data_IF_277275730127
#
_entry.id   IF_277275730127
#
_cell.length_a   1.000
_cell.length_b   1.000
_cell.length_c   1.000
_cell.angle_alpha   90.00
_cell.angle_beta   90.00
_cell.angle_gamma   90.00
#
_symmetry.space_group_name_H-M   'P 1'
#
loop_
_entity.id
_entity.type
_entity.pdbx_description
1 polymer ?
#
# COMPACT_ATOMS: atom_id res chain seq x y z
N UNK A 1 32.17 -20.90 37.27
CA UNK A 1 30.70 -20.63 37.64
C UNK A 1 30.32 -19.25 37.77
N UNK A 2 30.80 -18.98 38.48
CA UNK A 2 30.50 -17.22 38.97
C UNK A 2 30.39 -16.28 38.15
N UNK A 3 31.07 -16.33 36.77
CA UNK A 3 30.37 -15.27 35.53
C UNK A 3 29.87 -15.53 34.94
N UNK A 4 29.28 -16.66 34.80
CA UNK A 4 27.98 -17.61 33.98
C UNK A 4 26.44 -17.01 34.59
N UNK A 5 26.56 -16.80 35.78
CA UNK A 5 25.16 -16.69 36.71
C UNK A 5 25.25 -15.25 36.96
N UNK A 6 26.17 -14.31 36.93
CA UNK A 6 26.36 -13.26 36.90
C UNK A 6 25.76 -12.48 35.85
N UNK A 7 26.34 -13.04 34.45
CA UNK A 7 26.00 -12.49 32.95
C UNK A 7 24.24 -12.97 33.39
N UNK A 8 23.65 -14.19 33.26
CA UNK A 8 22.49 -14.84 33.30
C UNK A 8 21.31 -13.62 34.35
N UNK A 9 21.80 -13.18 35.48
CA UNK A 9 21.40 -12.49 36.46
C UNK A 9 20.73 -11.10 35.86
N UNK A 10 22.05 -10.48 35.21
CA UNK A 10 22.31 -9.08 34.82
C UNK A 10 21.28 -8.83 32.99
N UNK A 11 21.30 -10.04 32.41
CA UNK A 11 20.38 -10.15 31.31
C UNK A 11 19.00 -10.38 31.22
N UNK A 12 18.73 -10.93 32.64
CA UNK A 12 17.19 -11.38 33.74
C UNK A 12 16.78 -9.98 33.76
N UNK A 13 17.83 -9.15 34.79
CA UNK A 13 17.17 -8.08 35.37
C UNK A 13 16.91 -6.86 34.20
N UNK A 14 17.68 -6.95 33.52
CA UNK A 14 17.42 -5.85 31.64
C UNK A 14 16.63 -6.56 31.50
N UNK A 15 16.27 -7.82 30.66
CA UNK A 15 15.19 -8.20 30.07
C UNK A 15 13.59 -7.80 31.02
N UNK A 16 13.73 -7.69 32.07
CA UNK A 16 12.94 -7.36 33.30
C UNK A 16 12.69 -6.03 33.37
N UNK A 17 13.92 -5.09 33.42
CA UNK A 17 13.77 -3.77 33.31
C UNK A 17 12.58 -3.18 31.74
N UNK A 18 13.01 -4.17 31.35
CA UNK A 18 12.68 -3.52 29.23
C UNK A 18 11.28 -3.44 29.55
N UNK A 19 10.96 -5.47 30.39
CA UNK A 19 9.13 -5.64 30.25
C UNK A 19 8.98 -4.47 31.29
N UNK A 20 9.24 -3.68 32.39
CA UNK A 20 8.74 -2.63 33.11
C UNK A 20 8.85 -1.45 31.86
N UNK A 21 9.72 -1.12 31.36
CA UNK A 21 9.31 0.29 30.81
C UNK A 21 8.60 -0.10 29.50
N UNK A 22 8.34 -1.12 29.05
CA UNK A 22 7.17 -1.60 28.13
C UNK A 22 5.80 -1.74 28.34
N UNK A 23 5.54 -0.98 30.14
CA UNK A 23 4.41 -0.74 30.71
C UNK A 23 4.03 0.48 30.18
N UNK A 24 4.18 1.48 29.33
CA UNK A 24 3.77 2.61 28.99
C UNK A 24 2.12 2.67 29.17
N UNK A 25 1.90 2.58 30.67
CA UNK A 25 0.57 2.83 30.98
C UNK A 25 -0.38 3.74 29.72
N UNK A 26 -1.89 3.91 29.49
CA UNK A 26 -2.00 4.59 28.63
C UNK A 26 -2.32 6.18 28.95
N UNK A 27 -1.77 7.11 28.00
CA UNK A 27 -1.70 8.44 27.86
C UNK A 27 -2.85 8.92 27.90
N UNK A 28 -3.20 10.03 29.11
CA UNK A 28 -4.24 10.36 28.56
C UNK A 28 -4.19 11.58 27.66
N UNK A 29 -5.54 11.56 26.65
CA UNK A 29 -6.02 12.49 25.59
C UNK A 29 -4.56 12.13 24.29
N UNK A 30 -4.96 10.65 24.21
CA UNK A 30 -3.86 9.42 23.60
C UNK A 30 -4.69 9.24 22.42
N UNK A 31 -4.74 8.82 21.20
CA UNK A 31 -5.24 8.23 20.08
C UNK A 31 -4.09 7.71 19.76
N UNK A 32 -4.65 6.06 20.25
CA UNK A 32 -3.68 4.92 19.82
C UNK A 32 -4.29 4.25 18.43
N UNK A 33 -3.31 3.88 17.81
CA UNK A 33 -3.77 2.99 16.35
C UNK A 33 -2.88 1.50 16.27
N UNK A 34 -3.91 0.52 16.53
CA UNK A 34 -3.79 -0.94 16.98
C UNK A 34 -3.77 -1.72 15.87
N UNK A 35 -2.64 -2.43 15.44
CA UNK A 35 -3.06 -3.63 14.38
C UNK A 35 -3.52 -4.80 15.09
N UNK A 36 -4.53 -4.85 14.78
CA UNK A 36 -5.34 -6.45 14.82
C UNK A 36 -4.41 -8.14 13.60
N UNK A 37 -5.12 -8.74 14.27
CA UNK A 37 -4.37 -10.14 13.62
C UNK A 37 -4.73 -10.50 12.44
N UNK A 38 -4.17 -10.52 11.51
CA UNK A 38 -4.77 -11.04 9.81
C UNK A 38 -5.28 -12.47 9.90
N UNK A 39 -5.13 -13.34 11.09
CA UNK A 39 -5.73 -14.40 10.69
C UNK A 39 -5.34 -15.62 12.23
N UNK A 40 -4.43 -15.27 12.73
CA UNK A 40 -4.05 -15.93 13.75
C UNK A 40 -3.83 -14.81 15.22
N UNK A 41 -4.74 -15.24 15.80
CA UNK A 41 -4.76 -14.73 17.27
C UNK A 41 -3.05 -14.04 17.94
N UNK A 42 -2.40 -15.80 18.15
CA UNK A 42 -0.92 -15.43 18.65
C UNK A 42 -0.31 -14.18 18.15
N UNK A 43 -0.57 -13.55 16.71
CA UNK A 43 0.31 -12.24 16.34
C UNK A 43 0.16 -10.63 16.79
N UNK A 44 -1.07 -11.22 17.55
CA UNK A 44 -1.35 -9.74 18.12
C UNK A 44 -0.50 -9.61 19.21
N UNK A 45 0.50 -8.25 19.22
CA UNK A 45 1.62 -7.72 20.05
C UNK A 45 1.37 -7.61 21.35
N UNK A 46 1.94 -7.84 22.73
CA UNK A 46 1.70 -7.78 23.99
C UNK A 46 1.66 -6.39 24.62
N UNK A 47 2.42 -5.67 23.71
CA UNK A 47 1.60 -3.44 23.64
C UNK A 47 0.60 -3.10 23.12
N UNK A 48 0.19 -4.26 21.99
CA UNK A 48 -1.45 -3.83 21.54
C UNK A 48 -2.53 -4.16 22.71
N UNK A 49 -2.09 -5.73 23.24
CA UNK A 49 -3.31 -6.23 24.01
C UNK A 49 -3.46 -5.18 25.51
N UNK A 50 -1.98 -4.73 25.94
CA UNK A 50 -1.91 -4.27 26.78
C UNK A 50 -2.72 -2.86 26.37
N UNK A 51 -2.13 -1.90 25.88
CA UNK A 51 -3.55 -0.66 25.17
C UNK A 51 -4.62 -0.88 24.88
N UNK A 52 -5.14 -1.64 24.25
CA UNK A 52 -6.11 -2.07 24.45
C UNK A 52 -7.14 -2.76 25.86
N UNK A 53 -6.35 -3.35 26.42
CA UNK A 53 -7.25 -3.50 27.91
C UNK A 53 -7.30 -1.93 29.02
N UNK A 54 -6.26 -1.29 28.54
CA UNK A 54 -5.96 0.09 29.57
C UNK A 54 -6.83 1.13 28.85
N UNK A 55 -6.88 1.71 27.77
CA UNK A 55 -7.48 2.44 27.12
C UNK A 55 -8.99 2.88 27.81
N UNK A 56 -9.15 4.07 27.58
CA UNK A 56 -11.13 4.19 28.36
C UNK A 56 -12.08 3.75 27.11
N UNK A 57 -11.55 3.83 26.01
CA UNK A 57 -12.61 2.89 24.98
C UNK A 57 -11.81 2.67 23.46
N UNK A 58 -12.69 1.80 22.83
CA UNK A 58 -11.92 1.00 21.12
C UNK A 58 -12.87 1.56 19.96
N UNK A 59 -12.59 2.42 19.51
CA UNK A 59 -13.21 2.38 18.18
C UNK A 59 -12.72 1.89 17.42
N UNK A 60 -13.80 0.76 16.71
CA UNK A 60 -13.60 -0.11 16.02
C UNK A 60 -14.39 -0.24 14.65
N UNK A 61 -14.24 -1.10 14.12
CA UNK A 61 -14.61 -0.92 12.50
C UNK A 61 -16.40 -2.06 12.60
N UNK A 62 -15.92 -3.16 13.21
CA UNK A 62 -17.09 -4.30 13.49
C UNK A 62 -17.21 -4.25 14.78
N UNK A 63 -17.86 -3.90 15.93
CA UNK A 63 -17.91 -4.21 17.08
C UNK A 63 -18.49 -5.35 17.23
N UNK A 64 -18.92 -6.12 16.41
CA UNK A 64 -19.20 -7.66 16.90
C UNK A 64 -17.93 -8.82 16.68
N UNK A 65 -17.18 -8.31 15.66
CA UNK A 65 -16.22 -9.33 15.38
C UNK A 65 -14.85 -8.79 16.31
N UNK A 66 -14.82 -7.50 16.61
CA UNK A 66 -13.93 -7.18 17.50
C UNK A 66 -13.90 -7.31 18.64
N UNK A 67 -15.44 -7.74 19.62
CA UNK A 67 -15.50 -8.27 20.53
C UNK A 67 -14.87 -9.61 20.54
N UNK A 68 -15.66 -10.77 19.95
CA UNK A 68 -14.63 -12.23 19.41
C UNK A 68 -13.51 -12.06 20.04
N UNK A 69 -12.40 -10.95 18.77
CA UNK A 69 -11.31 -10.83 19.48
C UNK A 69 -10.92 -10.52 20.77
N UNK A 70 -11.42 -9.58 21.24
CA UNK A 70 -10.97 -8.91 22.64
C UNK A 70 -11.17 -10.21 23.81
N UNK A 71 -12.46 -10.93 23.74
CA UNK A 71 -13.15 -12.20 24.35
C UNK A 71 -11.49 -13.14 24.39
N UNK A 72 -10.87 -13.46 22.92
CA UNK A 72 -9.83 -14.16 22.92
C UNK A 72 -8.95 -13.98 23.98
N UNK A 73 -8.58 -13.15 23.49
CA UNK A 73 -7.68 -12.24 23.97
C UNK A 73 -7.35 -12.00 26.20
N UNK A 74 -8.83 -11.68 26.38
CA UNK A 74 -9.46 -11.71 27.48
C UNK A 74 -9.49 -10.46 28.12
N UNK A 75 -10.20 -9.35 27.20
CA UNK A 75 -9.70 -8.04 27.25
C UNK A 75 -11.48 -7.49 27.65
N UNK A 76 -11.28 -6.59 28.26
CA UNK A 76 -13.02 -6.59 28.47
C UNK A 76 -13.11 -4.88 28.39
N UNK A 77 -13.51 -4.72 27.42
CA UNK A 77 -13.42 -2.80 27.16
C UNK A 77 -14.82 -2.55 26.54
N UNK A 78 -14.88 -0.74 26.47
CA UNK A 78 -15.77 -0.21 25.80
C UNK A 78 -15.83 -0.10 24.32
N UNK A 79 -16.47 -0.85 23.64
CA UNK A 79 -16.46 -0.76 21.66
C UNK A 79 -17.45 -0.03 21.33
N UNK A 80 -16.95 1.26 20.53
CA UNK A 80 -17.71 1.96 19.76
C UNK A 80 -17.36 2.04 18.52
N UNK A 81 -18.34 1.84 17.88
CA UNK A 81 -18.45 1.30 16.24
C UNK A 81 -18.13 3.04 15.28
N UNK A 82 -17.10 2.69 14.33
CA UNK A 82 -16.10 3.31 13.73
C UNK A 82 -15.92 2.93 12.23
N UNK A 83 -16.30 2.80 11.30
CA UNK A 83 -16.50 2.14 9.98
C UNK A 83 -16.92 3.17 8.72
N UNK A 84 -16.31 2.91 7.65
CA UNK A 84 -16.20 3.85 6.64
C UNK A 84 -17.71 4.61 6.86
N UNK A 85 -18.67 4.31 6.56
CA UNK A 85 -20.42 4.97 6.72
C UNK A 85 -20.08 6.30 7.90
N UNK A 86 -19.57 5.97 8.94
CA UNK A 86 -19.73 6.55 10.17
C UNK A 86 -18.83 7.26 10.70
N UNK A 87 -17.89 7.18 10.11
CA UNK A 87 -15.95 7.46 10.69
C UNK A 87 -16.09 9.23 10.50
N UNK A 88 -16.94 10.27 9.49
CA UNK A 88 -16.90 10.96 9.64
C UNK A 88 -17.50 12.18 10.25
N UNK A 89 -18.99 11.78 10.67
CA UNK A 89 -19.86 11.92 11.69
C UNK A 89 -19.28 11.26 12.95
N UNK A 90 -18.44 10.56 13.58
CA UNK A 90 -18.34 9.96 14.52
C UNK A 90 -16.62 10.38 14.85
N UNK A 91 -16.12 11.48 14.09
CA UNK A 91 -14.28 12.19 14.58
C UNK A 91 -15.18 12.77 15.59
N UNK A 92 -15.63 14.27 14.90
CA UNK A 92 -16.36 14.87 16.24
C UNK A 92 -16.26 14.55 17.80
N UNK A 93 -17.52 13.34 17.78
CA UNK A 93 -17.17 12.59 19.06
C UNK A 93 -15.76 12.32 20.04
N UNK A 94 -15.17 11.63 18.89
CA UNK A 94 -13.89 10.74 19.62
C UNK A 94 -12.62 11.85 19.57
N UNK A 95 -12.66 13.17 19.21
CA UNK A 95 -11.88 14.02 19.34
C UNK A 95 -12.45 14.57 20.69
N UNK A 96 -13.67 15.08 20.86
CA UNK A 96 -14.28 15.70 22.27
C UNK A 96 -13.96 14.76 23.56
N UNK A 97 -13.97 13.01 23.23
CA UNK A 97 -13.73 12.64 24.39
C UNK A 97 -11.89 12.48 24.57
N UNK A 98 -11.15 12.50 23.50
CA UNK A 98 -9.69 12.65 24.05
C UNK A 98 -8.95 13.65 24.09
N UNK A 99 -9.79 15.71 24.32
CA UNK A 99 -9.87 16.66 24.47
C UNK A 99 -10.47 16.29 26.01
N UNK A 100 -11.24 15.68 26.66
CA UNK A 100 -11.09 15.09 27.75
C UNK A 100 -10.79 14.83 28.23
N UNK A 101 -8.99 14.16 27.39
CA UNK A 101 -7.91 13.14 28.79
C UNK A 101 -8.62 11.72 28.75
N UNK A 102 -9.55 11.55 27.85
CA UNK A 102 -9.76 9.75 27.56
C UNK A 102 -8.59 9.54 26.81
N UNK A 103 -8.24 8.72 26.76
CA UNK A 103 -7.29 7.53 25.43
C UNK A 103 -7.78 6.73 25.20
N UNK A 104 -7.82 6.44 23.42
CA UNK A 104 -8.91 6.04 22.69
C UNK A 104 -7.78 4.77 21.70
N UNK A 105 -8.06 3.81 21.56
CA UNK A 105 -7.60 2.94 20.62
C UNK A 105 -8.81 2.87 19.67
N UNK A 106 -7.87 2.91 18.20
CA UNK A 106 -8.60 2.08 16.96
C UNK A 106 -8.04 1.02 16.38
N UNK A 107 -8.91 0.29 16.45
CA UNK A 107 -9.06 -0.91 15.64
C UNK A 107 -9.86 -1.10 14.47
N UNK A 108 -8.81 -2.25 13.37
CA UNK A 108 -9.90 -2.26 12.21
C UNK A 108 -10.51 -4.22 12.36
N UNK A 109 -10.85 -4.48 11.46
CA UNK A 109 -11.30 -6.11 11.60
C UNK A 109 -9.88 -7.54 11.23
N UNK A 110 -9.18 -6.54 10.61
CA UNK A 110 -7.59 -7.35 10.52
C UNK A 110 -7.12 -6.11 10.05
N UNK A 111 -5.50 -6.31 10.70
CA UNK A 111 -4.19 -5.67 10.13
C UNK A 111 -4.41 -4.31 11.02
N UNK A 112 -3.74 -3.34 10.28
CA UNK A 112 -3.46 -2.03 10.69
C UNK A 112 -4.01 -1.40 10.25
N UNK A 113 -5.21 -0.54 11.03
CA UNK A 113 -5.81 0.58 10.79
C UNK A 113 -4.91 1.55 9.64
N UNK A 114 -6.47 2.31 8.99
CA UNK A 114 -6.36 3.16 7.38
C UNK A 114 -5.39 2.15 6.08
N UNK A 115 -5.07 1.57 6.77
CA UNK A 115 -3.64 0.41 5.33
C UNK A 115 -5.45 -0.14 4.52
N UNK A 116 -6.11 0.51 3.16
CA UNK A 116 -7.51 -0.54 3.29
C UNK A 116 -8.68 -0.09 3.88
N UNK A 117 -8.05 0.22 5.13
CA UNK A 117 -9.50 0.33 6.09
C UNK A 117 -9.79 1.54 6.82
N UNK A 118 -11.26 1.50 7.33
CA UNK A 118 -11.15 2.83 8.13
C UNK A 118 -10.44 3.51 9.13
N UNK A 119 -10.15 4.47 9.72
CA UNK A 119 -9.68 5.56 10.30
C UNK A 119 -8.99 6.06 10.32
N UNK A 120 -8.63 6.80 8.96
CA UNK A 120 -8.23 8.32 8.39
C UNK A 120 -8.66 9.49 8.97
N UNK A 121 -10.07 9.50 8.66
CA UNK A 121 -10.41 10.88 8.86
C UNK A 121 -10.39 10.95 10.74
N UNK A 122 -10.82 10.22 11.53
CA UNK A 122 -10.43 10.39 12.39
C UNK A 122 -9.10 10.76 13.25
N UNK A 123 -7.86 10.26 12.60
CA UNK A 123 -6.19 10.26 12.75
C UNK A 123 -6.28 11.37 12.00
N UNK A 124 -6.56 12.39 11.51
CA UNK A 124 -6.44 13.67 10.20
C UNK A 124 -7.48 14.65 10.74
N UNK A 125 -8.74 14.23 11.71
CA UNK A 125 -8.88 15.04 13.27
C UNK A 125 -8.07 15.37 14.23
N UNK A 126 -7.77 14.19 14.69
CA UNK A 126 -6.53 14.26 15.66
C UNK A 126 -5.46 15.17 15.74
N UNK A 127 -4.98 14.81 14.31
CA UNK A 127 -3.96 15.47 13.70
C UNK A 127 -3.82 17.02 14.25
N UNK A 128 -5.09 17.35 13.47
CA UNK A 128 -5.67 18.68 13.03
C UNK A 128 -5.71 19.34 14.59
N UNK A 129 -5.94 18.84 15.37
CA UNK A 129 -6.61 19.28 16.77
C UNK A 129 -5.36 19.25 17.72
N UNK A 130 -3.79 19.03 17.25
CA UNK A 130 -2.62 18.38 17.81
C UNK A 130 -2.82 17.25 19.13
N UNK A 131 -3.51 16.71 18.84
CA UNK A 131 -3.75 15.59 19.55
C UNK A 131 -2.91 14.32 18.92
N UNK A 132 -2.17 14.14 20.46
CA UNK A 132 -1.26 12.75 20.63
C UNK A 132 -1.60 11.56 20.01
N UNK A 133 -1.06 11.35 18.68
CA UNK A 133 -1.63 9.80 17.84
C UNK A 133 0.20 8.94 17.97
N UNK A 134 -0.55 7.69 18.54
CA UNK A 134 0.83 6.90 18.68
C UNK A 134 0.20 5.54 17.84
N UNK A 135 1.36 5.32 16.94
CA UNK A 135 1.20 3.70 16.14
C UNK A 135 1.71 2.22 17.00
N UNK A 136 0.39 1.33 16.91
CA UNK A 136 1.24 0.28 17.55
C UNK A 136 1.83 -0.69 16.93
N UNK A 137 2.73 -1.14 16.67
CA UNK A 137 3.30 -2.04 15.32
C UNK A 137 2.95 -3.07 15.96
N UNK A 138 2.20 -4.08 14.62
CA UNK A 138 1.61 -5.60 14.75
C UNK A 138 1.53 -6.17 12.86
N UNK A 139 0.42 -6.48 12.84
CA UNK A 139 -0.05 -7.32 11.72
C UNK A 139 -0.24 -6.64 10.27
N UNK A 140 0.16 -6.85 9.32
CA UNK A 140 0.26 -5.60 8.26
C UNK A 140 0.23 -6.48 7.02
N UNK A 141 -1.44 -7.41 6.08
CA UNK A 141 -0.96 -8.45 5.38
C UNK A 141 0.22 -8.01 4.05
N UNK A 142 -0.09 -6.76 3.32
CA UNK A 142 0.60 -5.89 2.52
C UNK A 142 2.13 -6.04 2.56
N UNK A 143 2.76 -5.72 3.68
CA UNK A 143 4.45 -6.03 4.42
C UNK A 143 4.90 -7.33 4.22
N UNK A 144 3.76 -7.91 5.12
CA UNK A 144 4.43 -9.56 5.04
C UNK A 144 4.27 -9.87 3.64
N UNK A 145 3.20 -9.82 2.98
CA UNK A 145 3.37 -11.01 1.46
C UNK A 145 4.75 -9.77 0.74
N UNK A 146 5.13 -8.67 1.12
CA UNK A 146 6.17 -8.32 0.49
C UNK A 146 7.36 -9.05 1.05
N UNK A 147 7.01 -9.39 2.48
CA UNK A 147 8.93 -9.93 3.01
C UNK A 147 8.93 -11.25 2.86
N UNK A 148 7.99 -11.98 1.88
CA UNK A 148 8.25 -13.73 1.64
C UNK A 148 8.41 -13.75 -0.03
N UNK A 149 7.78 -12.29 -0.55
CA UNK A 149 7.79 -12.35 -2.19
C UNK A 149 8.99 -12.83 -2.76
N UNK A 150 10.14 -12.75 -2.01
CA UNK A 150 11.76 -13.05 -3.28
C UNK A 150 11.97 -11.70 -4.02
N UNK A 151 10.93 -10.62 -4.36
CA UNK A 151 11.19 -9.80 -5.01
C UNK A 151 12.28 -8.30 -4.73
N UNK A 152 12.92 -7.49 -5.56
CA UNK A 152 13.16 -6.42 -5.00
C UNK A 152 12.44 -5.19 -4.22
N UNK A 153 12.62 -5.20 -2.83
CA UNK A 153 12.12 -4.28 -1.90
C UNK A 153 12.67 -3.26 -1.93
N UNK A 154 13.81 -2.82 -2.48
CA UNK A 154 14.34 -1.54 -2.68
C UNK A 154 13.16 0.00 -1.85
N UNK A 155 12.54 -0.23 -3.06
CA UNK A 155 10.97 0.45 -3.06
C UNK A 155 10.03 -0.15 -3.48
N UNK A 156 8.56 0.11 -2.73
CA UNK A 156 7.43 -0.62 -3.48
C UNK A 156 6.36 0.48 -3.53
N UNK A 157 5.38 -0.23 -3.85
CA UNK A 157 3.71 0.89 -4.16
C UNK A 157 3.06 -0.16 -3.49
N UNK A 158 1.94 0.54 -3.05
CA UNK A 158 0.60 -0.21 -2.12
C UNK A 158 -0.53 0.85 -2.88
N UNK A 159 -1.44 0.01 -3.66
CA UNK A 159 -1.77 0.13 -4.49
C UNK A 159 -3.96 0.21 -3.50
N UNK A 160 -4.05 -0.62 -2.36
CA UNK A 160 -4.92 -1.55 -1.69
C UNK A 160 -5.44 -2.40 -3.12
N UNK A 161 -6.95 -2.16 -3.04
CA UNK A 161 -7.51 -3.37 -4.15
C UNK A 161 -7.15 -3.48 -5.59
N UNK A 162 -7.18 -4.22 -6.45
CA UNK A 162 -7.06 -4.13 -7.65
C UNK A 162 -8.31 -3.79 -8.39
N UNK A 163 -7.86 -2.59 -9.23
CA UNK A 163 -9.13 -2.42 -10.24
C UNK A 163 -9.68 -3.31 -10.81
N UNK A 164 -11.58 -3.16 -10.55
CA UNK A 164 -12.54 -3.75 -11.23
C UNK A 164 -12.62 -3.91 -12.72
N UNK A 165 -12.53 -2.46 -13.18
CA UNK A 165 -12.62 -1.91 -14.56
C UNK A 165 -11.19 -2.30 -15.30
N UNK A 166 -11.63 -3.33 -16.57
CA UNK A 166 -10.52 -3.15 -17.40
C UNK A 166 -9.69 -2.11 -18.16
N UNK A 167 -10.34 -1.01 -18.20
CA UNK A 167 -9.56 0.29 -18.30
C UNK A 167 -8.70 0.92 -17.53
N UNK A 168 -9.00 0.72 -16.37
CA UNK A 168 -8.24 1.31 -15.19
C UNK A 168 -7.37 -0.14 -14.80
N UNK A 169 -7.57 -1.12 -15.33
CA UNK A 169 -6.25 -2.13 -14.89
C UNK A 169 -5.11 -1.74 -16.24
N UNK A 170 -5.82 -1.35 -17.22
CA UNK A 170 -4.54 -1.11 -18.39
C UNK A 170 -4.01 0.40 -17.67
N UNK A 171 -4.73 1.33 -17.86
CA UNK A 171 -3.97 2.44 -16.95
C UNK A 171 -3.12 2.21 -16.05
N UNK A 172 -3.67 1.40 -14.97
CA UNK A 172 -2.94 1.09 -13.95
C UNK A 172 -1.35 0.29 -14.19
N UNK A 173 -1.76 -0.73 -15.45
CA UNK A 173 -0.02 -1.44 -16.10
C UNK A 173 0.69 -0.44 -16.50
N UNK A 174 -0.25 0.39 -17.45
CA UNK A 174 1.08 1.36 -18.03
C UNK A 174 1.91 2.44 -16.72
N UNK A 175 1.05 2.53 -15.77
CA UNK A 175 1.26 3.64 -14.74
C UNK A 175 2.81 2.57 -14.00
N UNK A 176 2.69 1.42 -13.78
CA UNK A 176 3.46 0.54 -13.37
C UNK A 176 4.71 0.57 -14.30
N UNK A 177 4.13 0.27 -15.39
CA UNK A 177 5.40 0.53 -16.09
C UNK A 177 6.38 1.62 -16.63
N UNK A 178 5.93 2.80 -16.44
CA UNK A 178 6.68 3.80 -16.24
C UNK A 178 7.08 4.56 -14.87
N UNK A 179 6.89 3.60 -14.02
CA UNK A 179 7.31 3.51 -12.76
C UNK A 179 8.65 3.29 -12.22
N UNK A 180 9.80 4.02 -11.44
CA UNK A 180 11.21 3.95 -11.18
C UNK A 180 11.01 2.95 -10.11
N UNK A 181 9.49 2.25 -9.63
CA UNK A 181 9.55 1.37 -8.80
C UNK A 181 9.04 -0.08 -9.58
N UNK A 182 9.75 -0.88 -9.13
CA UNK A 182 9.22 -2.30 -9.73
C UNK A 182 8.25 -3.06 -9.18
N UNK A 183 8.28 -3.05 -7.78
CA UNK A 183 7.42 -4.25 -6.66
C UNK A 183 6.17 -3.09 -6.61
N UNK A 184 4.79 -3.54 -7.00
CA UNK A 184 3.51 -3.66 -6.85
C UNK A 184 2.75 -4.42 -6.00
N UNK A 185 1.61 -3.88 -4.49
CA UNK A 185 1.22 -4.30 -3.93
C UNK A 185 -0.18 -3.95 -4.12
N UNK A 186 -0.88 -5.52 -3.49
CA UNK A 186 -2.21 -5.41 -3.58
C UNK A 186 -3.46 -6.37 -3.16
N UNK A 187 -4.47 -6.18 -2.41
CA UNK A 187 -5.24 -6.94 -2.10
C UNK A 187 -6.15 -7.12 -3.12
N UNK A 188 -6.85 -8.68 -3.43
CA UNK A 188 -7.78 -9.56 -4.28
C UNK A 188 -8.55 -10.18 -3.39
N UNK A 189 -9.92 -9.90 -3.88
CA UNK A 189 -10.58 -11.23 -3.36
C UNK A 189 -10.61 -12.19 -3.88
N UNK A 190 -10.97 -13.22 -3.13
CA UNK A 190 -10.69 -14.29 -3.77
C UNK A 190 -11.55 -14.94 -5.11
N UNK A 191 -12.39 -14.48 -5.16
CA UNK A 191 -13.65 -14.33 -6.41
C UNK A 191 -13.34 -13.80 -7.46
N UNK A 192 -11.91 -13.21 -7.50
CA UNK A 192 -11.49 -12.27 -8.27
C UNK A 192 -10.07 -12.62 -8.71
N UNK A 193 -8.96 -13.31 -8.00
CA UNK A 193 -7.64 -13.67 -8.51
C UNK A 193 -7.41 -14.55 -9.17
N UNK A 194 -8.72 -14.81 -9.93
CA UNK A 194 -8.18 -15.84 -11.19
C UNK A 194 -8.03 -14.75 -12.87
N UNK A 195 -9.19 -13.78 -11.99
CA UNK A 195 -9.45 -12.64 -13.40
C UNK A 195 -7.95 -11.54 -13.64
N UNK A 196 -7.41 -11.18 -12.47
CA UNK A 196 -6.81 -11.08 -11.77
C UNK A 196 -5.17 -11.27 -13.08
N UNK A 197 -5.00 -12.38 -12.31
CA UNK A 197 -3.72 -13.31 -12.79
C UNK A 197 -4.31 -13.54 -14.43
N UNK A 198 -4.92 -13.94 -15.16
CA UNK A 198 -5.62 -13.57 -16.20
C UNK A 198 -5.24 -12.72 -17.34
N UNK A 199 -5.26 -11.63 -16.39
CA UNK A 199 -5.38 -10.15 -16.88
C UNK A 199 -3.91 -10.07 -17.15
N UNK A 200 -2.96 -10.41 -16.38
CA UNK A 200 -1.57 -10.32 -16.72
C UNK A 200 -1.13 -11.64 -17.70
N UNK A 201 -1.84 -12.47 -17.94
CA UNK A 201 -1.23 -13.73 -18.79
C UNK A 201 -1.73 -12.79 -20.28
N UNK A 202 -2.63 -12.44 -20.59
CA UNK A 202 -3.76 -11.84 -21.38
C UNK A 202 -3.16 -10.77 -22.45
N UNK A 203 -2.06 -9.63 -21.19
CA UNK A 203 -1.43 -8.58 -21.46
C UNK A 203 -0.04 -9.03 -22.14
N UNK A 204 0.42 -10.34 -21.88
CA UNK A 204 1.94 -10.68 -22.32
C UNK A 204 2.96 -9.52 -21.50
N UNK A 205 2.38 -9.26 -19.94
CA UNK A 205 2.91 -8.30 -19.08
C UNK A 205 4.29 -9.25 -18.68
N UNK A 206 5.32 -8.44 -19.22
CA UNK A 206 6.57 -9.35 -18.30
C UNK A 206 6.60 -8.92 -16.75
N UNK A 207 5.85 -9.75 -16.36
CA UNK A 207 6.26 -9.38 -14.44
C UNK A 207 6.09 -10.76 -14.02
N UNK A 208 6.71 -10.78 -12.58
CA UNK A 208 6.63 -11.96 -11.75
C UNK A 208 5.35 -12.31 -10.75
N UNK A 209 4.26 -12.81 -10.46
CA UNK A 209 3.62 -12.69 -9.56
C UNK A 209 3.86 -13.23 -8.36
N UNK A 210 3.80 -12.85 -7.18
CA UNK A 210 3.70 -13.38 -5.88
C UNK A 210 2.34 -13.48 -4.97
N UNK A 211 1.39 -14.73 -5.13
CA UNK A 211 -0.10 -14.66 -4.63
C UNK A 211 0.28 -15.14 -3.31
N UNK A 212 0.10 -14.74 -1.92
CA UNK A 212 -0.48 -14.83 -0.59
C UNK A 212 -1.75 -15.08 -0.02
N UNK A 213 -2.23 -16.47 -0.07
CA UNK A 213 -3.73 -16.64 0.25
C UNK A 213 -3.24 -17.21 1.43
N UNK A 214 -4.29 -16.61 2.69
CA UNK A 214 -4.68 -17.18 3.88
C UNK A 214 -3.31 -16.76 5.04
N UNK A 215 -2.62 -16.07 4.68
CA UNK A 215 -1.50 -15.50 5.58
C UNK A 215 -1.61 -15.74 7.19
N UNK A 216 -1.24 -16.51 7.82
CA UNK A 216 -0.77 -16.59 8.93
C UNK A 216 -2.27 -17.75 9.33
N UNK A 217 -2.90 -18.22 8.35
CA UNK A 217 -3.80 -19.33 8.85
C UNK A 217 -3.33 -20.75 8.06
N UNK A 218 -4.37 -21.57 9.08
CA UNK A 218 -4.03 -23.25 9.08
C UNK A 218 -3.46 -23.79 7.27
N UNK A 219 -4.34 -23.21 6.34
CA UNK A 219 -3.95 -23.37 5.03
C UNK A 219 -3.36 -21.72 4.48
N UNK A 220 -2.16 -21.75 4.76
CA UNK A 220 -1.43 -20.41 4.05
C UNK A 220 -1.22 -21.03 3.12
N UNK A 221 -1.16 -20.33 2.02
CA UNK A 221 -0.23 -20.78 0.63
C UNK A 221 0.34 -20.03 0.04
N UNK A 222 1.51 -19.86 -0.25
CA UNK A 222 2.40 -18.41 -1.45
C UNK A 222 2.46 -19.22 -2.93
N UNK A 223 1.75 -18.58 -4.23
CA UNK A 223 2.15 -19.42 -5.14
C UNK A 223 2.81 -18.14 -5.73
N UNK A 224 4.53 -18.28 -6.98
CA UNK A 224 5.04 -17.61 -7.00
C UNK A 224 5.80 -18.11 -9.16
N UNK A 225 5.38 -17.12 -9.79
CA UNK A 225 6.24 -17.44 -11.07
C UNK A 225 5.97 -16.51 -11.82
N UNK A 226 5.95 -16.81 -13.18
CA UNK A 226 5.00 -15.55 -14.58
C UNK A 226 3.47 -16.07 -14.18
N UNK A 227 2.51 -14.88 -14.53
CA UNK A 227 1.09 -15.79 -14.85
C UNK A 227 0.52 -16.71 -15.08
N UNK A 228 1.12 -17.06 -16.10
CA UNK A 228 0.71 -18.52 -16.78
C UNK A 228 0.90 -19.58 -15.88
N UNK A 229 2.37 -19.30 -15.08
CA UNK A 229 2.61 -20.55 -13.80
C UNK A 229 1.92 -20.45 -12.85
N UNK A 230 1.47 -18.86 -12.17
CA UNK A 230 0.76 -18.92 -11.24
C UNK A 230 -0.35 -19.27 -11.55
N UNK A 231 -1.04 -18.98 -12.34
CA UNK A 231 -2.72 -19.72 -13.20
C UNK A 231 -2.47 -21.08 -13.10
N UNK A 232 -1.90 -21.98 -13.33
CA UNK A 232 -1.73 -23.47 -13.62
C UNK A 232 -1.65 -24.08 -11.76
N UNK A 233 -1.52 -23.22 -10.86
CA UNK A 233 -0.62 -23.50 -9.60
C UNK A 233 -1.85 -23.41 -8.89
N UNK A 234 -2.87 -22.11 -9.10
CA UNK A 234 -3.95 -21.81 -8.51
C UNK A 234 -4.63 -22.45 -8.55
N UNK A 235 -5.43 -23.19 -10.24
CA UNK A 235 -6.48 -23.86 -10.58
C UNK A 235 -6.04 -25.25 -9.81
N UNK A 236 -4.92 -25.62 -9.91
CA UNK A 236 -4.37 -27.07 -9.21
C UNK A 236 -4.77 -27.29 -7.72
N UNK A 237 -4.52 -26.30 -7.16
CA UNK A 237 -5.07 -26.09 -5.99
C UNK A 237 -6.76 -26.69 -5.46
N UNK A 238 -7.41 -26.22 -6.64
CA UNK A 238 -8.90 -25.97 -6.38
C UNK A 238 -9.01 -24.68 -4.85
N UNK A 239 -10.30 -24.76 -5.11
CA UNK A 239 -10.66 -23.80 -3.99
C UNK A 239 -9.87 -22.31 -4.16
N UNK A 240 -9.58 -21.89 -4.85
CA UNK A 240 -8.94 -20.78 -5.06
C UNK A 240 -9.74 -19.15 -4.88
N UNK A 241 -10.90 -19.60 -4.94
CA UNK A 241 -12.37 -18.37 -4.97
C UNK A 241 -12.56 -18.58 -3.29
N UNK A 242 -11.98 -19.42 -2.33
CA UNK A 242 -11.68 -18.79 -0.85
C UNK A 242 -10.81 -18.22 -0.24
N UNK A 243 -10.97 -17.78 0.90
CA UNK A 243 -10.07 -17.21 1.74
C UNK A 243 -10.02 -15.27 1.54
N UNK A 244 -8.39 -15.30 1.46
CA UNK A 244 -8.04 -13.94 1.53
C UNK A 244 -6.67 -13.82 0.48
N UNK A 245 -6.56 -12.67 -0.42
CA UNK A 245 -5.47 -12.50 -1.27
C UNK A 245 -4.46 -11.34 -0.86
N UNK A 246 -3.37 -11.75 -0.51
CA UNK A 246 -1.98 -10.36 -0.89
C UNK A 246 -1.36 -10.53 -2.13
N UNK A 247 -1.89 -9.93 -2.56
CA UNK A 247 -0.29 -9.72 -4.76
C UNK A 247 0.61 -8.97 -4.62
N UNK A 248 1.68 -9.47 -4.80
CA UNK A 248 2.87 -9.10 -5.27
C UNK A 248 3.33 -9.16 -6.56
N UNK A 249 3.35 -7.44 -7.29
CA UNK A 249 3.74 -8.10 -8.70
C UNK A 249 5.04 -7.38 -8.63
N UNK A 250 6.05 -8.03 -9.15
CA UNK A 250 7.37 -7.63 -10.16
C UNK A 250 7.17 -6.97 -11.31
N UNK A 251 7.37 -6.12 -12.20
CA UNK A 251 7.84 -5.41 -13.38
C UNK A 251 9.13 -5.77 -13.64
N UNK A 252 9.44 -6.55 -14.65
CA UNK A 252 10.65 -6.98 -15.16
C UNK A 252 11.44 -5.65 -16.16
N UNK A 253 12.55 -5.50 -15.92
CA UNK A 253 13.62 -4.63 -16.71
C UNK A 253 13.41 -4.16 -18.21
N UNK A 254 12.61 -5.64 -18.86
CA UNK A 254 12.84 -5.51 -20.06
C UNK A 254 11.54 -4.63 -20.41
N UNK A 255 10.39 -5.06 -19.22
CA UNK A 255 9.24 -4.13 -19.57
C UNK A 255 9.08 -2.86 -19.04
N UNK A 256 10.38 -2.58 -18.94
CA UNK A 256 10.32 -1.23 -18.35
C UNK A 256 10.69 0.09 -19.82
N UNK A 257 9.23 0.40 -20.18
CA UNK A 257 9.23 1.45 -21.04
C UNK A 257 10.73 1.98 -20.78
N UNK A 258 11.81 1.91 -21.50
CA UNK A 258 12.80 2.94 -21.96
C UNK A 258 11.92 4.52 -22.23
N UNK A 259 11.96 5.09 -20.66
CA UNK A 259 11.23 6.42 -20.99
C UNK A 259 11.86 7.54 -21.78
N UNK A 260 11.24 7.37 -23.19
CA UNK A 260 11.48 8.42 -24.08
C UNK A 260 11.05 9.31 -23.33
N UNK A 261 12.51 10.13 -22.64
CA UNK A 261 12.05 11.11 -21.99
C UNK A 261 11.92 12.52 -23.04
N UNK A 262 10.84 12.76 -23.17
CA UNK A 262 10.99 14.17 -23.72
C UNK A 262 11.10 14.88 -22.82
N UNK A 263 12.51 15.30 -22.38
CA UNK A 263 13.04 16.32 -21.93
C UNK A 263 12.83 17.61 -22.01
N UNK A 264 11.99 17.64 -23.84
CA UNK A 264 11.69 18.50 -24.50
C UNK A 264 10.77 18.63 -25.07
N UNK A 265 10.43 19.90 -24.71
CA UNK A 265 8.87 19.42 -25.71
C UNK A 265 8.66 19.44 -27.08
N UNK A 266 7.35 19.28 -27.60
CA UNK A 266 7.62 19.36 -29.13
C UNK A 266 8.19 20.98 -30.15
N UNK A 267 7.66 22.03 -28.58
CA UNK A 267 8.07 23.57 -29.08
C UNK A 267 9.44 23.73 -29.23
N UNK A 268 10.13 23.26 -28.20
CA UNK A 268 11.49 23.44 -28.14
C UNK A 268 12.33 22.57 -29.18
N UNK A 269 12.09 21.18 -29.08
CA UNK A 269 12.34 20.08 -30.36
C UNK A 269 12.13 20.82 -31.64
N UNK A 270 11.30 21.48 -32.19
CA UNK A 270 11.30 22.41 -33.14
C UNK A 270 11.92 23.15 -33.42
N UNK A 271 11.97 23.94 -32.38
CA UNK A 271 13.48 24.84 -32.49
C UNK A 271 14.95 25.07 -32.19
N UNK A 272 14.60 23.77 -31.76
CA UNK A 272 16.30 23.58 -31.61
C UNK A 272 16.62 23.12 -33.22
N UNK A 273 15.63 22.20 -33.96
CA UNK A 273 16.27 21.71 -35.18
C UNK A 273 15.66 23.07 -36.33
N UNK A 274 15.52 23.73 -35.94
CA UNK A 274 15.30 24.92 -36.61
C UNK A 274 16.90 25.80 -36.42
N UNK A 275 17.18 25.95 -35.62
CA UNK A 275 18.56 26.55 -35.10
C UNK A 275 19.75 25.66 -35.83
N UNK A 276 20.08 24.43 -34.89
CA UNK A 276 20.86 24.00 -35.73
C UNK A 276 21.45 23.49 -36.84
N UNK A 277 19.98 23.35 -37.64
CA UNK A 277 19.81 23.24 -38.68
C UNK A 277 19.87 24.47 -40.14
N UNK A 278 19.83 25.62 -40.08
CA UNK A 278 19.42 26.87 -40.44
C UNK A 278 17.90 27.00 -41.06
N UNK A 279 17.04 26.16 -40.18
CA UNK A 279 15.80 26.41 -41.23
C UNK A 279 14.90 27.30 -40.79
N UNK A 280 14.61 28.64 -42.38
CA UNK A 280 13.58 29.36 -41.73
C UNK A 280 12.41 29.09 -41.67
N UNK A 281 11.85 27.85 -42.04
CA UNK A 281 10.13 27.63 -42.18
C UNK A 281 10.62 26.30 -41.10
N UNK A 282 9.40 26.50 -40.40
CA UNK A 282 8.99 25.42 -39.55
C UNK A 282 8.21 24.57 -39.76
N UNK A 283 8.12 24.06 -41.22
CA UNK A 283 6.92 23.08 -41.77
C UNK A 283 8.35 22.45 -42.33
N UNK A 284 9.39 22.62 -42.48
CA UNK A 284 10.40 22.05 -43.14
C UNK A 284 11.30 21.51 -41.97
N UNK A 285 11.58 22.17 -40.58
CA UNK A 285 11.29 21.51 -39.22
C UNK A 285 10.59 20.10 -39.23
N UNK A 286 8.92 20.27 -38.93
CA UNK A 286 8.38 19.08 -38.93
C UNK A 286 8.67 18.26 -39.79
N UNK A 287 8.97 18.64 -40.86
CA UNK A 287 9.18 17.25 -42.15
C UNK A 287 10.27 16.32 -41.63
N UNK A 288 11.27 17.24 -41.47
CA UNK A 288 12.92 16.63 -40.91
C UNK A 288 12.62 15.80 -40.25
N UNK A 289 11.86 16.61 -38.78
CA UNK A 289 11.28 15.63 -37.64
C UNK A 289 10.85 14.34 -37.50
N UNK A 290 9.58 14.09 -37.91
CA UNK A 290 8.94 12.99 -38.94
C UNK A 290 9.79 12.26 -40.13
N UNK A 291 10.92 12.44 -40.29
CA UNK A 291 11.74 11.64 -40.96
C UNK A 291 12.85 10.67 -39.77
N UNK A 292 13.01 11.56 -38.88
CA UNK A 292 14.13 10.97 -37.72
C UNK A 292 13.46 9.84 -36.99
N UNK A 293 14.17 8.92 -37.20
CA UNK A 293 14.32 7.58 -36.59
C UNK A 293 13.47 7.74 -35.07
N UNK A 294 14.52 8.96 -34.75
CA UNK A 294 14.11 9.12 -33.16
C UNK A 294 13.66 9.61 -32.58
N UNK A 295 12.92 9.96 -33.44
CA UNK A 295 11.60 11.09 -33.08
C UNK A 295 10.37 10.92 -32.55
N UNK A 296 10.17 11.24 -31.14
CA UNK A 296 8.81 10.32 -30.69
C UNK A 296 7.92 11.11 -30.57
N UNK A 297 7.54 12.74 -31.55
CA UNK A 297 6.16 12.74 -31.46
C UNK A 297 5.83 12.60 -32.72
N UNK A 298 4.18 12.77 -32.53
CA UNK A 298 3.01 12.21 -33.44
C UNK A 298 3.09 13.47 -34.55
N UNK A 299 2.87 13.15 -35.52
CA UNK A 299 2.31 14.72 -36.83
C UNK A 299 1.92 15.20 -36.14
N UNK A 300 0.56 14.83 -35.77
CA UNK A 300 -0.45 15.92 -35.17
C UNK A 300 0.25 16.52 -33.42
N UNK A 301 0.94 15.69 -32.90
CA UNK A 301 1.80 16.92 -31.82
C UNK A 301 2.68 17.84 -32.54
N UNK A 302 2.98 17.52 -33.02
CA UNK A 302 4.88 18.68 -34.15
C UNK A 302 3.67 19.76 -35.31
N UNK A 303 2.56 19.52 -35.39
CA UNK A 303 1.87 20.16 -35.90
C UNK A 303 0.91 21.47 -35.37
N UNK A 304 0.85 21.10 -33.58
CA UNK A 304 -0.12 22.00 -32.56
C UNK A 304 1.37 22.36 -31.98
N UNK A 305 1.92 21.95 -31.82
CA UNK A 305 4.22 22.86 -31.53
C UNK A 305 4.21 24.00 -32.22
N UNK A 306 3.94 23.74 -33.42
CA UNK A 306 3.96 24.58 -34.84
C UNK A 306 3.27 25.72 -34.45
N UNK A 307 2.09 25.32 -34.02
CA UNK A 307 1.07 26.45 -34.46
C UNK A 307 1.04 26.97 -32.91
N UNK A 308 1.13 26.88 -32.04
CA UNK A 308 1.99 27.37 -30.73
C UNK A 308 2.93 28.10 -30.86
N UNK A 309 4.32 27.87 -31.44
CA UNK A 309 5.36 28.50 -31.62
C UNK A 309 5.03 29.62 -32.69
N UNK A 310 4.19 29.50 -33.37
CA UNK A 310 3.72 30.74 -34.66
C UNK A 310 3.00 32.11 -33.78
N UNK A 311 1.80 31.74 -32.51
CA UNK A 311 1.34 32.46 -32.01
C UNK A 311 2.29 33.37 -31.00
N UNK A 312 2.97 32.81 -30.79
CA UNK A 312 4.21 33.21 -29.90
C UNK A 312 5.19 34.06 -30.27
N UNK A 313 5.54 33.61 -31.65
CA UNK A 313 6.33 34.53 -32.63
C UNK A 313 5.48 35.81 -33.40
N UNK A 314 4.26 35.65 -33.42
CA UNK A 314 3.57 37.21 -33.82
C UNK A 314 2.88 37.43 -33.22
N UNK A 315 2.74 37.30 -31.64
CA UNK A 315 2.45 38.43 -30.28
C UNK A 315 3.48 39.45 -29.74
#
# INVERSE_FOLDING_TARGET
MDELEKDLTHNISEAAEYALESSESTKPGTLYIVATPIGNSRDMSSRGIHILSECDMIAAEDTRRSMVLLNKLGIRNRLVSNHKFNEYGKAKYFISELKSGKSIAVITDAGTPCISDPGNELIKAAVAEDIRVVGIPGCCAAVNALSVSGFDLSSFLFYGFFPRENAERKKLLEKMRRSDTRTFAFYESPKRILDLVEFFADTEADVQLCLCNDMTKLHEMTFRGTPEEVKEKLIGKGNYDKGEYAVIIEVQEAYRFVKKEHTVSPEALLMDMMISNGLTNIKDAVTTLLSDPNNSYSKNELKAAALNIKRIIHA
#
